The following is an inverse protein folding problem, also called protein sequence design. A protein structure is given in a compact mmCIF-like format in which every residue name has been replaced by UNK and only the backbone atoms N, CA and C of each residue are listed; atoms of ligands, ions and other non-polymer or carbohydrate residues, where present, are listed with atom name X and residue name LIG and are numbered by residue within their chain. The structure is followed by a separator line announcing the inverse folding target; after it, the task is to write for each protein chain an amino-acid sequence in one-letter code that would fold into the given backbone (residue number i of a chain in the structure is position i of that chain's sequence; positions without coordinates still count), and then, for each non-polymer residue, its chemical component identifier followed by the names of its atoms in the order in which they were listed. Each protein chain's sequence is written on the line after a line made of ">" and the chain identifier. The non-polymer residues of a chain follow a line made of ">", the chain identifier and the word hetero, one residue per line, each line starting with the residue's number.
data_IF_009628570790
#
_entry.id   IF_009628570790
#
_cell.length_a   1.000
_cell.length_b   1.000
_cell.length_c   1.000
_cell.angle_alpha   90.00
_cell.angle_beta   90.00
_cell.angle_gamma   90.00
#
_symmetry.space_group_name_H-M   'P 1'
#
loop_
_entity.id
_entity.type
_entity.pdbx_description
1 polymer ?
#
# COMPACT_ATOMS: atom_id res chain seq x y z
N UNK A 1 -1.07 -16.16 8.94
CA UNK A 1 -0.55 -14.57 8.59
C UNK A 1 1.19 -14.96 8.20
N UNK A 2 1.64 -13.97 7.12
CA UNK A 2 3.34 -13.96 6.96
C UNK A 2 3.95 -12.97 6.97
N UNK A 3 5.12 -12.60 7.40
CA UNK A 3 6.03 -11.72 7.33
C UNK A 3 6.20 -10.91 5.51
N UNK A 4 6.21 -9.84 5.35
CA UNK A 4 6.52 -9.16 4.11
C UNK A 4 7.34 -8.18 4.07
N UNK A 5 8.35 -8.34 3.17
CA UNK A 5 9.47 -7.31 2.86
C UNK A 5 8.32 -5.82 1.82
N UNK A 6 8.06 -4.95 2.01
CA UNK A 6 7.63 -4.00 1.60
C UNK A 6 8.44 -3.28 0.83
N UNK A 7 8.44 -2.47 0.23
CA UNK A 7 9.16 -1.52 -0.94
C UNK A 7 7.58 -0.26 -1.53
N UNK A 8 7.68 0.78 -1.31
CA UNK A 8 6.59 1.62 -2.21
C UNK A 8 7.28 2.76 -2.50
N UNK A 9 7.21 3.25 -3.65
CA UNK A 9 7.79 4.58 -4.16
C UNK A 9 6.42 5.52 -4.30
N UNK A 10 6.53 6.33 -3.78
CA UNK A 10 5.66 7.58 -4.28
C UNK A 10 5.44 7.95 -5.89
N UNK A 11 6.57 7.93 -6.54
CA UNK A 11 7.01 8.21 -8.20
C UNK A 11 8.05 7.65 -8.55
N UNK A 12 7.76 7.14 -9.71
CA UNK A 12 8.37 6.05 -10.37
C UNK A 12 8.41 7.03 -11.70
N UNK A 13 10.02 6.52 -12.61
CA UNK A 13 11.80 6.42 -12.04
C UNK A 13 11.32 7.50 -11.39
N UNK A 14 12.30 7.42 -9.67
CA UNK A 14 12.48 8.56 -9.17
C UNK A 14 13.99 7.97 -8.49
N UNK A 15 15.04 9.18 -8.18
CA UNK A 15 16.19 9.23 -7.37
C UNK A 15 15.88 9.20 -5.66
N UNK A 16 14.37 9.36 -5.47
CA UNK A 16 14.35 9.52 -4.30
C UNK A 16 14.32 7.44 -3.58
N UNK A 17 14.55 7.35 -1.95
CA UNK A 17 14.21 6.04 -2.11
C UNK A 17 13.05 5.71 -1.31
N UNK A 18 12.75 4.61 -1.43
CA UNK A 18 11.27 4.19 -0.88
C UNK A 18 11.00 3.96 0.05
N UNK A 19 9.94 4.33 1.04
CA UNK A 19 9.37 3.46 2.25
C UNK A 19 9.36 2.33 2.04
N UNK A 20 9.91 1.68 3.08
CA UNK A 20 9.95 0.50 3.61
C UNK A 20 9.61 -0.12 4.91
N UNK A 21 9.14 -1.47 5.28
CA UNK A 21 9.00 -2.15 6.32
C UNK A 21 8.76 -3.56 6.09
N UNK A 22 8.61 -4.11 6.87
CA UNK A 22 8.06 -5.36 7.34
C UNK A 22 6.67 -5.26 8.03
N UNK A 23 5.78 -6.10 7.63
CA UNK A 23 4.46 -5.98 7.09
C UNK A 23 3.77 -7.67 7.66
N UNK A 24 3.11 -7.55 8.76
CA UNK A 24 2.05 -9.04 8.80
C UNK A 24 1.19 -8.84 8.06
N UNK A 25 0.92 -9.71 6.93
CA UNK A 25 -0.37 -9.71 6.31
C UNK A 25 -0.57 -11.04 6.13
N UNK A 26 -2.41 -11.22 5.35
CA UNK A 26 -2.75 -12.42 4.77
C UNK A 26 -2.10 -12.72 3.29
N UNK A 27 -1.51 -11.15 2.55
CA UNK A 27 -1.16 -11.66 1.43
C UNK A 27 -0.28 -10.47 0.72
N UNK A 28 0.68 -10.23 -0.38
CA UNK A 28 1.52 -9.21 -0.13
C UNK A 28 0.69 -8.23 -0.71
N UNK A 29 -0.31 -8.07 -1.33
CA UNK A 29 -1.09 -7.09 -1.75
C UNK A 29 -1.50 -6.36 -0.11
N UNK A 30 -2.05 -7.09 0.35
CA UNK A 30 -2.80 -6.39 2.04
C UNK A 30 -1.72 -5.88 2.54
N UNK A 31 0.11 -6.44 2.05
CA UNK A 31 0.79 -5.90 3.20
C UNK A 31 1.31 -4.67 2.51
N UNK A 32 1.16 -4.45 1.36
CA UNK A 32 1.69 -3.06 0.56
C UNK A 32 0.44 -2.13 1.05
N UNK A 33 -1.26 -2.15 0.87
CA UNK A 33 -2.25 -1.38 0.90
C UNK A 33 -2.15 -1.18 2.41
N UNK A 34 -2.10 -2.27 3.65
CA UNK A 34 -1.27 -1.62 4.86
C UNK A 34 -0.16 -0.84 4.87
N UNK A 35 1.10 -0.83 4.62
CA UNK A 35 2.04 0.25 4.28
C UNK A 35 1.40 1.70 4.13
N UNK A 36 0.56 1.71 2.90
CA UNK A 36 0.14 2.80 2.22
C UNK A 36 -0.90 3.92 3.31
N UNK A 37 -1.74 2.79 3.62
CA UNK A 37 -2.49 3.04 4.83
C UNK A 37 -1.79 3.90 6.20
N UNK A 38 -0.81 2.94 6.50
CA UNK A 38 0.37 3.10 7.46
C UNK A 38 0.57 5.06 7.66
N UNK A 39 1.58 5.12 6.08
CA UNK A 39 2.08 6.12 5.88
C UNK A 39 1.16 7.11 4.56
N UNK A 40 0.19 6.92 5.07
CA UNK A 40 -1.32 8.00 4.46
C UNK A 40 -1.42 8.26 3.24
N UNK A 41 -0.40 7.44 2.25
CA UNK A 41 -0.48 7.57 0.96
C UNK A 41 -1.52 6.88 0.11
N UNK A 42 -2.00 7.43 -0.53
CA UNK A 42 -3.41 7.32 -1.53
C UNK A 42 -3.02 6.82 -2.81
N UNK A 43 -1.96 6.93 -3.10
CA UNK A 43 -1.18 6.20 -4.53
C UNK A 43 0.36 5.86 -4.37
N UNK A 44 1.08 4.74 -4.48
CA UNK A 44 2.53 4.62 -5.12
C UNK A 44 2.50 3.95 -6.25
N UNK A 45 3.52 4.71 -7.26
CA UNK A 45 3.55 4.78 -8.52
C UNK A 45 4.81 3.22 -8.95
N UNK A 46 5.08 2.62 -7.69
CA UNK A 46 5.52 1.54 -7.92
C UNK A 46 5.76 1.02 -6.96
N UNK A 47 5.40 -0.59 -6.49
CA UNK A 47 5.33 -1.02 -5.17
C UNK A 47 5.77 -2.86 -4.98
N UNK A 48 6.68 -3.48 -4.68
CA UNK A 48 7.46 -4.19 -4.70
C UNK A 48 7.19 -5.47 -3.19
N UNK A 49 6.94 -6.47 -3.15
CA UNK A 49 6.60 -6.97 -2.21
C UNK A 49 7.63 -8.18 -1.92
N UNK A 50 8.27 -8.83 -1.53
CA UNK A 50 8.89 -9.57 -0.87
C UNK A 50 8.40 -11.22 0.24
N UNK A 51 7.92 -12.03 -0.69
CA UNK A 51 7.06 -13.00 0.49
C UNK A 51 8.43 -13.97 1.05
N UNK A 52 7.92 -14.33 2.43
CA UNK A 52 8.88 -15.41 2.87
C UNK A 52 9.13 -16.89 1.42
N UNK A 53 10.96 -16.83 1.39
CA UNK A 53 10.62 -17.77 0.53
C UNK A 53 10.87 -17.62 -0.66
N UNK A 54 11.37 -15.99 -0.97
CA UNK A 54 12.43 -15.23 -2.41
C UNK A 54 10.92 -14.76 -3.34
N UNK A 55 9.57 -14.77 -3.40
CA UNK A 55 8.72 -14.55 -4.21
C UNK A 55 8.39 -13.36 -4.00
N UNK A 56 8.78 -12.74 -5.33
CA UNK A 56 8.61 -11.17 -5.38
C UNK A 56 7.34 -10.96 -6.23
N UNK A 57 6.22 -10.14 -5.52
CA UNK A 57 4.99 -9.33 -6.49
C UNK A 57 5.28 -8.03 -6.80
N UNK A 58 5.09 -7.03 -8.09
CA UNK A 58 5.34 -6.26 -8.18
C UNK A 58 4.23 -5.21 -8.99
N UNK A 59 3.88 -4.36 -8.41
CA UNK A 59 2.61 -3.49 -9.47
C UNK A 59 3.66 -2.11 -9.86
N UNK A 60 3.84 -2.41 -11.06
CA UNK A 60 4.53 -1.56 -12.00
C UNK A 60 3.38 -0.40 -12.38
N UNK A 61 2.63 -0.71 -12.32
CA UNK A 61 1.38 0.68 -13.13
C UNK A 61 1.23 1.07 -11.46
N UNK A 62 1.41 0.64 -10.11
CA UNK A 62 1.32 1.39 -8.91
C UNK A 62 0.25 0.55 -8.43
N UNK A 63 -0.59 1.29 -6.93
CA UNK A 63 -1.37 0.90 -6.29
C UNK A 63 -2.17 2.67 -6.17
N UNK A 64 -3.61 2.43 -6.02
CA UNK A 64 -4.32 3.55 -5.85
C UNK A 64 -5.78 3.01 -3.95
N UNK A 65 -5.14 3.39 -3.47
CA UNK A 65 -6.36 3.35 -2.54
C UNK A 65 -7.50 4.04 -2.75
N UNK A 66 -8.91 3.25 -3.84
CA UNK A 66 -10.00 3.85 -3.73
C UNK A 66 -10.66 3.92 -2.49
N UNK A 67 -10.92 5.06 -1.94
CA UNK A 67 -12.08 5.22 -0.44
C UNK A 67 -13.32 5.76 -1.16
N UNK A 68 -13.81 4.48 -1.06
CA UNK A 68 -15.64 5.11 -1.84
C UNK A 68 -15.75 5.89 -0.12
N UNK A 69 -15.91 7.50 -0.74
CA UNK A 69 -16.83 8.17 0.46
C UNK A 69 -18.17 8.03 0.54
N UNK A 70 -18.03 6.95 1.62
CA UNK A 70 -19.53 6.93 1.90
C UNK A 70 -19.76 8.19 2.85
N UNK A 71 -21.01 8.95 1.82
CA UNK A 71 -21.62 9.92 2.62
C UNK A 71 -21.47 10.50 3.95
N UNK A 72 -20.65 11.23 4.49
CA UNK A 72 -20.92 12.55 5.42
C UNK A 72 -22.23 13.14 4.82
N UNK A 73 -23.23 12.62 4.73
CA UNK A 73 -24.41 13.56 4.86
C UNK A 73 -24.77 13.07 6.43
N UNK A 74 -25.41 14.40 6.97
CA UNK A 74 -25.35 14.76 8.50
C UNK A 74 -26.88 14.01 8.15
N UNK A 75 -27.18 13.50 9.22
CA UNK A 75 -28.41 12.85 9.81
C UNK A 75 -29.21 14.44 10.76
N UNK A 76 -29.08 15.59 10.24
CA UNK A 76 -29.82 16.89 10.69
C UNK A 76 -31.37 16.08 11.30
N UNK A 77 -31.13 15.50 12.91
CA UNK A 77 -32.25 15.86 13.65
C UNK A 77 -33.32 16.86 13.12
N UNK A 78 -34.46 16.63 13.19
CA UNK A 78 -35.92 17.59 13.03
C UNK A 78 -36.78 16.45 13.26
#
# INVERSE_FOLDING_TARGET
>A
MSMYDVALWRFWPSSEFPIVDEVEASSPLLAALHLMHRNRLKHASYVAVAAPGDVISRWTDGLSLVLDEEESEEQEVL
#
